data_IF_618959952435
#
_entry.id   IF_618959952435
#
_cell.length_a   1.000
_cell.length_b   1.000
_cell.length_c   1.000
_cell.angle_alpha   90.00
_cell.angle_beta   90.00
_cell.angle_gamma   90.00
#
_symmetry.space_group_name_H-M   'P 1'
#
loop_
_entity.id
_entity.type
_entity.pdbx_description
1 polymer ?
#
# COMPACT_ATOMS: atom_id res chain seq x y z
N UNK A 1 9.35 -10.94 -2.61
CA UNK A 1 9.49 -9.81 -1.37
C UNK A 1 9.53 -11.01 0.27
N UNK A 2 9.62 -9.79 1.08
CA UNK A 2 9.34 -10.40 2.23
C UNK A 2 8.07 -10.45 2.98
N UNK A 3 7.15 -10.91 3.09
CA UNK A 3 5.74 -11.16 3.53
C UNK A 3 5.53 -11.01 5.12
N UNK A 4 6.76 -11.21 6.30
CA UNK A 4 6.93 -10.68 7.66
C UNK A 4 7.50 -9.24 7.52
N UNK A 5 7.55 -8.53 6.69
CA UNK A 5 8.22 -6.94 6.65
C UNK A 5 7.13 -6.49 6.48
N UNK A 6 6.91 -5.16 7.41
CA UNK A 6 6.20 -3.89 7.46
C UNK A 6 6.63 -2.51 6.36
N UNK A 7 5.98 -1.89 5.96
CA UNK A 7 6.13 -1.10 5.10
C UNK A 7 6.24 0.17 5.73
N UNK A 8 7.52 1.07 5.50
CA UNK A 8 7.36 2.57 6.08
C UNK A 8 7.03 3.32 4.98
N UNK A 9 5.81 4.06 5.15
CA UNK A 9 5.85 5.10 4.50
C UNK A 9 6.26 6.66 4.83
N UNK A 10 6.78 6.97 3.31
CA UNK A 10 7.23 8.49 3.52
C UNK A 10 6.44 9.21 4.16
N UNK A 11 7.23 10.45 4.94
CA UNK A 11 6.59 11.38 6.10
C UNK A 11 5.98 12.12 4.65
N UNK A 12 6.82 12.54 3.60
CA UNK A 12 6.66 12.84 2.26
C UNK A 12 5.17 13.37 1.60
N UNK A 13 4.53 12.37 2.10
CA UNK A 13 3.77 11.27 1.00
C UNK A 13 2.16 11.82 2.00
N UNK A 14 1.77 12.73 1.57
CA UNK A 14 0.71 13.50 1.92
C UNK A 14 -0.80 12.62 0.92
N UNK A 15 -2.17 12.37 1.61
CA UNK A 15 -3.09 11.47 1.26
C UNK A 15 -4.32 12.21 1.16
N UNK A 16 -5.09 11.95 0.22
CA UNK A 16 -6.61 12.72 0.32
C UNK A 16 -7.20 11.92 -0.56
N UNK A 17 -8.50 11.31 0.35
CA UNK A 17 -9.45 10.60 -0.07
C UNK A 17 -10.39 11.36 -0.20
N UNK A 18 -10.62 10.38 -1.65
CA UNK A 18 -12.35 10.80 -2.33
C UNK A 18 -12.44 9.65 -2.94
N UNK A 19 -13.95 9.62 -2.25
CA UNK A 19 -14.76 8.74 -2.31
C UNK A 19 -14.30 7.50 -1.54
N UNK A 20 -13.99 6.30 -2.25
CA UNK A 20 -13.34 5.22 -2.33
C UNK A 20 -11.99 5.24 -2.67
N UNK A 21 -11.49 6.20 -3.27
CA UNK A 21 -10.20 6.01 -3.59
C UNK A 21 -9.26 7.15 -2.98
N UNK A 22 -8.11 7.09 -2.60
CA UNK A 22 -6.78 7.96 -1.92
C UNK A 22 -6.02 8.12 -2.94
N UNK A 23 -5.99 9.19 -3.32
CA UNK A 23 -4.68 9.95 -3.78
C UNK A 23 -3.48 10.35 -2.86
N UNK A 24 -2.27 10.07 -3.38
CA UNK A 24 -1.31 9.99 -2.72
C UNK A 24 -0.49 11.18 -3.33
N UNK A 25 -0.21 12.33 -2.79
CA UNK A 25 0.75 13.28 -2.96
C UNK A 25 2.24 13.20 -2.33
N UNK A 26 3.15 13.46 -3.54
CA UNK A 26 4.58 13.29 -3.29
C UNK A 26 5.20 14.36 -3.01
N UNK A 27 5.54 15.32 -1.40
CA UNK A 27 6.00 16.79 -1.67
C UNK A 27 7.06 17.05 -2.26
N UNK A 28 7.95 15.99 -2.19
CA UNK A 28 9.45 15.90 -2.56
C UNK A 28 9.44 15.97 -3.93
N UNK A 29 8.69 15.33 -4.69
CA UNK A 29 8.64 14.57 -6.55
C UNK A 29 7.81 15.02 -7.11
N UNK A 30 6.24 15.95 -6.27
CA UNK A 30 6.01 16.51 -7.11
C UNK A 30 5.02 15.44 -8.36
N UNK A 31 4.75 14.12 -7.68
CA UNK A 31 4.31 13.39 -8.34
C UNK A 31 2.63 12.68 -7.36
N UNK A 32 2.06 12.47 -8.25
CA UNK A 32 0.94 11.54 -7.73
C UNK A 32 0.38 10.46 -7.69
N UNK A 33 -0.16 9.46 -6.78
CA UNK A 33 -0.33 8.52 -7.38
C UNK A 33 -1.99 8.21 -6.75
N UNK A 34 -3.16 7.71 -8.22
CA UNK A 34 -4.50 7.60 -7.03
C UNK A 34 -4.45 5.83 -6.91
N UNK A 35 -4.84 5.73 -5.46
CA UNK A 35 -5.13 3.99 -5.64
C UNK A 35 -6.44 3.67 -5.44
N UNK A 36 -7.61 3.04 -6.53
CA UNK A 36 -8.62 1.87 -6.34
C UNK A 36 -8.85 2.25 -4.90
N UNK A 37 -10.01 1.51 -4.60
CA UNK A 37 -10.45 1.68 -2.95
C UNK A 37 -9.60 0.27 -2.91
N UNK A 38 -9.40 -0.83 -3.10
CA UNK A 38 -8.48 -2.01 -2.69
C UNK A 38 -7.20 -1.40 -2.08
N UNK A 39 -6.20 -0.59 -3.26
CA UNK A 39 -5.18 0.05 -3.02
C UNK A 39 -5.49 0.74 -1.82
N UNK A 40 -6.45 1.75 -1.55
CA UNK A 40 -6.22 2.33 -0.59
C UNK A 40 -6.59 1.73 0.83
N UNK A 41 -7.14 0.28 0.64
CA UNK A 41 -7.43 -0.16 1.87
C UNK A 41 -6.12 -1.10 2.22
N UNK A 42 -5.08 -1.15 1.57
CA UNK A 42 -3.90 -1.78 1.47
C UNK A 42 -2.92 -0.59 2.23
N UNK A 43 -3.02 0.85 1.61
CA UNK A 43 -1.84 1.45 2.42
C UNK A 43 -2.54 1.96 3.51
N UNK A 44 -4.33 1.95 4.08
CA UNK A 44 -4.70 2.19 5.16
C UNK A 44 -3.72 1.50 6.35
N UNK A 45 -3.65 -0.25 5.85
CA UNK A 45 -3.40 -1.15 6.58
C UNK A 45 -1.62 -1.05 6.98
N UNK A 46 -0.82 -0.52 5.62
CA UNK A 46 0.37 -0.04 6.22
C UNK A 46 0.63 0.75 7.18
N UNK A 47 -0.45 1.96 6.87
CA UNK A 47 -0.47 3.06 7.38
C UNK A 47 -0.22 2.92 9.60
N UNK A 48 -1.45 1.55 9.49
CA UNK A 48 -1.17 1.19 10.58
C UNK A 48 -0.25 0.53 11.24
N UNK A 49 0.98 0.17 10.39
CA UNK A 49 1.53 -0.96 11.03
C UNK A 49 1.54 -2.44 11.04
N UNK A 50 0.60 -2.88 9.85
CA UNK A 50 0.40 -4.08 10.05
C UNK A 50 1.86 -4.85 9.30
N UNK A 51 2.27 -5.95 8.97
CA UNK A 51 3.01 -6.98 8.42
C UNK A 51 2.20 -7.09 6.82
N UNK A 52 2.72 -7.12 5.73
CA UNK A 52 2.48 -7.75 4.39
C UNK A 52 1.70 -9.08 4.86
N UNK A 53 2.09 -9.80 5.33
CA UNK A 53 1.28 -11.28 5.50
C UNK A 53 -0.20 -10.80 6.42
N UNK A 54 -0.07 -9.97 7.37
CA UNK A 54 -1.43 -9.57 8.02
C UNK A 54 -2.20 -8.53 6.86
N UNK A 55 -1.43 -7.97 6.25
CA UNK A 55 -2.57 -7.53 5.47
C UNK A 55 -3.27 -8.36 4.25
N UNK A 56 -2.30 -9.36 3.62
CA UNK A 56 -3.19 -10.53 2.86
C UNK A 56 -4.02 -11.28 3.40
N UNK A 57 -4.12 -11.59 4.93
CA UNK A 57 -5.00 -12.29 5.97
C UNK A 57 -6.50 -11.16 5.90
N UNK A 58 -5.72 -9.75 6.05
CA UNK A 58 -7.37 -9.09 5.99
C UNK A 58 -7.77 -8.97 5.08
N UNK A 59 -7.41 -8.80 4.16
CA UNK A 59 -8.07 -8.50 2.47
C UNK A 59 -8.65 -9.85 2.11
N UNK A 60 -7.88 -10.81 2.45
CA UNK A 60 -8.70 -11.99 2.11
C UNK A 60 -10.13 -12.57 2.88
N UNK A 61 -10.06 -11.96 3.87
CA UNK A 61 -11.56 -11.89 4.73
C UNK A 61 -12.59 -10.63 4.00
N UNK A 62 -12.03 -9.56 3.67
CA UNK A 62 -12.68 -8.62 2.64
C UNK A 62 -13.46 -8.85 1.70
N UNK A 63 -12.20 -9.32 0.84
CA UNK A 63 -12.59 -9.40 -0.31
C UNK A 63 -12.56 -11.03 -1.39
N UNK A 64 -13.16 -11.48 -2.37
CA UNK A 64 -13.24 -12.36 -3.25
C UNK A 64 -12.64 -12.57 -4.24
N UNK A 65 -11.09 -12.24 -4.00
CA UNK A 65 -9.76 -12.82 -4.25
C UNK A 65 -8.77 -14.21 -3.86
N UNK A 66 -8.03 -14.35 -4.60
CA UNK A 66 -7.19 -15.41 -4.02
C UNK A 66 -6.04 -15.20 -3.96
N UNK A 67 -5.42 -15.88 -2.53
CA UNK A 67 -4.35 -15.33 -2.49
C UNK A 67 -2.92 -14.79 -3.06
N UNK A 68 -3.01 -15.63 -4.63
CA UNK A 68 -2.03 -15.16 -5.59
C UNK A 68 -2.22 -14.27 -6.07
N UNK A 69 -2.61 -13.71 -6.30
CA UNK A 69 -3.48 -12.34 -7.03
C UNK A 69 -3.43 -11.60 -6.04
N UNK A 70 -3.78 -11.32 -5.03
CA UNK A 70 -3.67 -11.07 -3.88
C UNK A 70 -2.20 -10.70 -3.40
N UNK A 71 -1.10 -10.94 -3.18
CA UNK A 71 0.02 -11.08 -3.08
C UNK A 71 0.56 -10.24 -4.17
N UNK A 72 0.44 -10.74 -5.34
CA UNK A 72 0.83 -10.22 -6.76
C UNK A 72 0.70 -8.66 -6.77
N UNK A 73 -0.54 -8.45 -6.42
CA UNK A 73 -1.26 -6.82 -6.45
C UNK A 73 -0.24 -6.14 -5.47
N UNK A 74 -0.41 -6.60 -4.17
CA UNK A 74 0.23 -6.00 -3.23
C UNK A 74 2.04 -5.57 -3.12
N UNK A 75 2.41 -6.60 -4.11
CA UNK A 75 4.29 -6.52 -4.51
C UNK A 75 4.40 -5.49 -5.49
N UNK A 76 3.32 -5.55 -6.01
CA UNK A 76 3.45 -4.70 -7.43
C UNK A 76 2.99 -2.98 -6.73
N UNK A 77 2.14 -2.74 -5.88
CA UNK A 77 1.78 -1.40 -5.33
C UNK A 77 3.00 -1.16 -4.42
N UNK A 78 3.88 -2.23 -3.72
CA UNK A 78 4.63 -1.81 -3.13
C UNK A 78 5.97 -1.03 -3.90
N UNK A 79 6.15 -2.23 -4.78
CA UNK A 79 7.39 -1.62 -5.69
C UNK A 79 7.12 -0.26 -6.49
N UNK A 80 6.06 -0.42 -6.66
CA UNK A 80 5.86 1.30 -6.96
C UNK A 80 6.22 2.21 -5.97
N UNK A 81 5.75 2.23 -4.69
CA UNK A 81 5.65 3.09 -3.76
C UNK A 81 7.29 3.27 -3.16
N UNK A 82 8.43 2.00 -3.77
CA UNK A 82 9.31 2.27 -3.59
C UNK A 82 10.40 2.61 -4.73
N UNK A 83 10.03 2.78 -5.45
CA UNK A 83 10.69 3.29 -6.41
C UNK A 83 10.54 4.99 -6.26
N UNK A 84 9.09 5.28 -6.27
CA UNK A 84 8.91 6.85 -6.31
C UNK A 84 8.93 7.13 -4.60
N UNK A 85 10.02 6.58 -4.11
CA UNK A 85 10.52 7.24 -2.37
C UNK A 85 9.23 7.32 -1.84
N UNK A 86 8.20 6.84 -1.55
CA UNK A 86 7.02 6.92 -1.03
C UNK A 86 7.00 5.98 -0.13
N UNK A 87 7.74 4.69 0.08
CA UNK A 87 8.05 3.80 1.05
C UNK A 87 9.03 3.30 0.92
N UNK A 88 9.33 2.34 2.04
CA UNK A 88 10.59 1.27 1.81
C UNK A 88 10.09 0.42 2.99
N UNK A 89 10.74 -0.70 2.73
CA UNK A 89 10.48 -2.12 3.50
C UNK A 89 11.26 -2.12 4.84
N UNK A 90 10.72 -2.51 5.92
CA UNK A 90 11.43 -2.38 7.21
C UNK A 90 11.44 -3.66 7.62
N UNK A 91 12.10 -4.64 8.24
CA UNK A 91 12.38 -6.22 8.39
C UNK A 91 11.74 -6.34 9.95
#
# INVERSE_FOLDING_TARGET
MNFNATVRLSSDALTQQVGEELVILDLGGEAYFGLDPVGARIWRLMEEGHTLAAIVETLLEEYDVTEAVLRADIESLVNNLVEHRLASLAP
#
